data_IF_212302649858
#
_entry.id   IF_212302649858
#
_cell.length_a   1.000
_cell.length_b   1.000
_cell.length_c   1.000
_cell.angle_alpha   90.00
_cell.angle_beta   90.00
_cell.angle_gamma   90.00
#
_symmetry.space_group_name_H-M   'P 1'
#
loop_
_entity.id
_entity.type
_entity.pdbx_description
1 polymer ?
#
# COMPACT_ATOMS: atom_id res chain seq x y z
N UNK A 1 54.03 -33.06 -4.94
CA UNK A 1 53.73 -31.38 -5.67
C UNK A 1 53.36 -30.42 -5.01
N UNK A 2 54.17 -29.80 -4.59
CA UNK A 2 55.30 -28.80 -4.18
C UNK A 2 55.34 -27.63 -5.38
N UNK A 3 55.20 -26.55 -4.95
CA UNK A 3 55.36 -25.02 -5.35
C UNK A 3 54.72 -24.28 -6.56
N UNK A 4 54.40 -23.09 -6.41
CA UNK A 4 54.67 -21.95 -6.46
C UNK A 4 54.21 -20.64 -5.94
N UNK A 5 54.98 -20.05 -5.27
CA UNK A 5 56.07 -18.41 -5.25
C UNK A 5 55.15 -17.45 -5.83
N UNK A 6 54.67 -16.56 -4.87
CA UNK A 6 55.68 -14.92 -5.33
C UNK A 6 55.94 -14.44 -6.35
N UNK A 7 55.22 -13.01 -6.33
CA UNK A 7 55.60 -12.05 -6.20
C UNK A 7 54.67 -10.67 -7.05
N UNK A 8 54.24 -9.46 -6.27
CA UNK A 8 55.10 -8.41 -7.07
C UNK A 8 54.22 -7.24 -5.60
N UNK A 9 55.16 -6.26 -5.09
CA UNK A 9 55.27 -5.14 -4.67
C UNK A 9 55.91 -4.63 -5.97
N UNK A 10 55.16 -2.86 -5.75
CA UNK A 10 55.25 -1.86 -6.13
C UNK A 10 54.79 -0.44 -6.61
N UNK A 11 54.49 0.86 -5.86
CA UNK A 11 54.67 1.62 -6.05
C UNK A 11 53.42 2.68 -6.48
N UNK A 12 53.15 3.40 -5.64
CA UNK A 12 53.47 4.84 -6.01
C UNK A 12 52.55 5.85 -4.58
N UNK A 13 53.72 6.14 -4.12
CA UNK A 13 53.17 7.39 -3.07
C UNK A 13 52.28 8.61 -4.16
N UNK A 14 51.47 9.46 -3.47
CA UNK A 14 51.42 11.06 -4.21
C UNK A 14 50.34 11.10 -2.92
N UNK A 15 51.25 11.95 -2.19
CA UNK A 15 50.49 13.12 -1.59
C UNK A 15 49.57 13.73 -1.55
N UNK A 16 48.14 14.06 -1.67
CA UNK A 16 47.53 15.43 -1.61
C UNK A 16 46.76 15.58 -0.17
N UNK A 17 46.82 16.26 0.70
CA UNK A 17 46.41 16.97 1.60
C UNK A 17 45.59 18.20 1.18
N UNK A 18 43.95 17.76 1.68
CA UNK A 18 43.48 19.19 1.69
C UNK A 18 42.21 18.96 2.72
N UNK A 19 42.66 20.03 3.93
CA UNK A 19 41.72 20.40 4.48
C UNK A 19 39.85 20.46 3.79
N UNK A 20 38.81 20.40 4.93
CA UNK A 20 37.74 20.93 5.40
C UNK A 20 36.67 20.15 5.51
N UNK A 21 36.12 20.96 6.82
CA UNK A 21 35.04 20.84 7.39
C UNK A 21 33.98 19.28 7.60
N UNK A 22 34.15 18.49 8.56
CA UNK A 22 32.91 17.83 8.70
C UNK A 22 31.98 18.67 9.18
N UNK A 23 30.77 18.53 7.96
CA UNK A 23 29.32 19.13 8.31
C UNK A 23 28.69 17.34 8.68
N UNK A 24 28.30 17.03 9.97
CA UNK A 24 27.60 16.44 10.59
C UNK A 24 26.67 15.94 9.45
N UNK A 25 26.63 14.92 8.99
CA UNK A 25 25.08 14.43 8.26
C UNK A 25 24.70 12.97 9.37
N UNK A 26 23.86 13.39 10.43
CA UNK A 26 22.72 13.03 11.35
C UNK A 26 22.22 11.78 9.80
N UNK A 27 22.24 10.31 10.37
CA UNK A 27 22.03 9.29 9.73
C UNK A 27 20.49 8.98 10.04
N UNK A 28 19.31 10.06 9.32
CA UNK A 28 17.61 9.75 9.63
C UNK A 28 17.59 7.71 9.57
N UNK A 29 18.98 6.94 9.17
CA UNK A 29 18.52 5.46 8.65
C UNK A 29 18.27 4.32 9.70
N UNK A 30 18.37 4.69 10.36
CA UNK A 30 18.59 3.71 11.59
C UNK A 30 17.03 3.34 12.68
N UNK A 31 16.22 4.43 12.14
CA UNK A 31 14.94 4.24 13.20
C UNK A 31 14.17 3.48 12.14
N UNK A 32 13.90 2.36 11.57
CA UNK A 32 13.33 1.54 10.93
C UNK A 32 13.29 0.20 10.92
N UNK A 33 14.59 -0.28 11.46
CA UNK A 33 14.96 -1.86 11.86
C UNK A 33 14.26 -2.51 13.33
N UNK A 34 13.49 -1.75 14.20
CA UNK A 34 12.88 -2.10 15.24
C UNK A 34 11.39 -2.87 15.68
N UNK A 35 10.94 -3.28 14.56
CA UNK A 35 9.79 -3.75 14.30
C UNK A 35 9.14 -4.86 13.78
N UNK A 36 9.91 -5.70 14.52
CA UNK A 36 9.08 -6.84 14.44
C UNK A 36 9.79 -8.41 14.90
N UNK A 37 9.49 -8.99 15.77
CA UNK A 37 9.82 -10.25 16.93
C UNK A 37 8.87 -10.30 17.54
N UNK A 38 7.05 -10.38 17.21
CA UNK A 38 6.62 -10.80 18.19
C UNK A 38 6.83 -12.38 17.71
N UNK A 39 7.18 -13.46 18.75
CA UNK A 39 7.12 -14.49 18.55
C UNK A 39 5.61 -15.20 18.86
N UNK A 40 5.23 -15.88 18.36
CA UNK A 40 3.70 -16.87 18.96
C UNK A 40 4.27 -17.91 19.54
N UNK A 41 3.86 -18.16 20.80
CA UNK A 41 4.11 -19.50 21.12
C UNK A 41 2.99 -20.36 20.60
N UNK A 42 3.80 -21.40 19.89
CA UNK A 42 2.98 -22.26 19.66
C UNK A 42 2.72 -23.46 20.96
N UNK A 43 1.25 -23.37 21.42
CA UNK A 43 0.63 -24.36 22.51
C UNK A 43 0.63 -25.68 21.58
N UNK A 44 1.22 -26.43 22.89
CA UNK A 44 1.48 -27.98 22.47
C UNK A 44 -0.03 -28.38 22.16
N UNK A 45 -0.22 -29.17 21.05
CA UNK A 45 -1.39 -29.69 19.93
C UNK A 45 -1.82 -31.19 21.13
N UNK A 46 -2.59 -30.49 22.36
CA UNK A 46 -3.21 -32.24 22.82
C UNK A 46 -4.23 -32.37 21.90
N UNK A 47 -4.74 -33.64 21.51
CA UNK A 47 -5.88 -34.14 20.94
C UNK A 47 -7.40 -33.18 21.51
N UNK A 48 -7.29 -32.22 20.78
CA UNK A 48 -8.88 -31.78 20.87
C UNK A 48 -9.26 -31.92 19.89
N UNK A 49 -10.10 -33.39 20.29
CA UNK A 49 -11.52 -34.26 19.50
C UNK A 49 -12.53 -32.96 19.90
N UNK A 50 -13.41 -32.58 18.61
CA UNK A 50 -14.06 -31.29 18.33
C UNK A 50 -15.22 -32.99 18.79
N UNK A 51 -16.18 -32.80 20.23
CA UNK A 51 -17.34 -33.51 20.31
C UNK A 51 -18.43 -33.16 19.41
N UNK A 52 -18.72 -32.00 19.78
CA UNK A 52 -19.78 -31.24 19.14
C UNK A 52 -19.36 -29.96 18.19
N UNK A 53 -20.46 -29.83 16.72
CA UNK A 53 -19.91 -29.00 16.18
C UNK A 53 -20.84 -27.26 16.56
N UNK A 54 -22.11 -27.67 17.22
CA UNK A 54 -23.06 -26.54 17.48
C UNK A 54 -22.45 -25.25 18.30
N UNK A 55 -21.54 -25.53 18.60
CA UNK A 55 -20.78 -24.31 18.96
C UNK A 55 -19.72 -23.66 18.23
N UNK A 56 -19.53 -24.32 16.89
CA UNK A 56 -18.38 -23.99 16.06
C UNK A 56 -18.72 -23.30 15.47
N UNK A 57 -17.91 -22.23 14.49
CA UNK A 57 -18.50 -21.72 13.22
C UNK A 57 -17.30 -21.54 12.44
N UNK A 58 -17.22 -21.49 10.94
CA UNK A 58 -16.19 -21.19 9.88
C UNK A 58 -16.52 -20.30 9.23
N UNK A 59 -15.34 -19.19 9.38
CA UNK A 59 -15.23 -18.02 8.08
C UNK A 59 -14.13 -18.41 7.18
N UNK A 60 -14.67 -18.41 5.82
CA UNK A 60 -13.72 -18.39 4.71
C UNK A 60 -13.36 -16.91 4.60
N UNK A 61 -11.70 -16.87 4.06
CA UNK A 61 -10.87 -15.51 4.32
C UNK A 61 -10.57 -15.02 2.90
N UNK A 62 -10.01 -15.96 2.46
CA UNK A 62 -9.76 -15.50 0.98
C UNK A 62 -9.47 -16.96 0.15
N UNK A 63 -9.45 -17.15 -1.01
CA UNK A 63 -8.72 -17.92 -1.74
C UNK A 63 -7.20 -17.96 -2.70
N UNK A 64 -6.55 -18.30 -2.29
CA UNK A 64 -5.19 -18.52 -2.48
C UNK A 64 -4.27 -19.28 -3.04
N UNK A 65 -3.48 -19.13 -3.90
CA UNK A 65 -2.39 -20.44 -4.31
C UNK A 65 -1.03 -19.75 -3.43
N UNK A 66 -0.97 -21.39 -2.50
CA UNK A 66 -0.40 -21.61 -1.65
C UNK A 66 0.35 -22.82 -1.41
N UNK A 67 1.79 -23.14 -1.52
CA UNK A 67 2.19 -23.94 -2.06
C UNK A 67 2.55 -24.77 -3.16
N UNK A 68 1.98 -24.18 -4.45
CA UNK A 68 1.72 -24.54 -5.69
C UNK A 68 0.13 -25.24 -6.13
N UNK A 69 -0.59 -25.06 -4.71
CA UNK A 69 -2.31 -25.37 -5.20
C UNK A 69 -3.19 -24.10 -4.54
N UNK A 70 -4.25 -23.98 -5.42
CA UNK A 70 -5.19 -23.34 -5.12
C UNK A 70 -5.67 -23.69 -3.85
N UNK A 71 -6.04 -22.97 -2.79
CA UNK A 71 -6.47 -23.22 -1.65
C UNK A 71 -7.37 -22.23 -0.70
N UNK A 72 -8.28 -22.80 -0.16
CA UNK A 72 -9.71 -21.65 0.84
C UNK A 72 -8.71 -21.68 2.08
N UNK A 73 -7.86 -20.34 2.52
CA UNK A 73 -7.91 -20.08 3.75
C UNK A 73 -9.11 -19.50 4.57
N UNK A 74 -9.35 -20.10 5.38
CA UNK A 74 -10.48 -20.13 6.51
C UNK A 74 -10.05 -20.25 8.21
N UNK A 75 -10.75 -19.50 8.94
CA UNK A 75 -11.07 -19.29 10.22
C UNK A 75 -11.85 -20.22 10.88
N UNK A 76 -11.73 -21.02 12.14
CA UNK A 76 -12.52 -21.69 12.66
C UNK A 76 -12.72 -20.95 14.24
N UNK A 77 -14.22 -20.59 14.46
CA UNK A 77 -14.43 -20.49 16.08
C UNK A 77 -14.96 -21.01 16.89
N UNK A 78 -14.64 -20.88 18.61
CA UNK A 78 -15.01 -21.97 19.38
C UNK A 78 -16.57 -21.84 19.59
N UNK A 79 -17.05 -20.23 19.42
CA UNK A 79 -18.66 -19.62 19.70
C UNK A 79 -19.45 -19.52 18.30
N UNK A 80 -20.38 -20.03 18.34
CA UNK A 80 -21.31 -19.78 17.08
C UNK A 80 -21.38 -18.51 16.16
N UNK A 81 -21.93 -18.60 14.95
CA UNK A 81 -21.88 -17.56 14.00
C UNK A 81 -21.77 -15.63 14.25
N UNK A 82 -22.31 -15.65 15.68
CA UNK A 82 -22.43 -14.39 16.20
C UNK A 82 -20.97 -13.71 16.34
N UNK A 83 -19.63 -15.07 16.61
CA UNK A 83 -18.94 -14.44 17.11
C UNK A 83 -17.27 -14.46 16.32
N UNK A 84 -17.59 -14.49 15.14
CA UNK A 84 -16.70 -14.53 14.08
C UNK A 84 -15.97 -13.37 13.98
N UNK A 85 -16.01 -12.67 14.90
CA UNK A 85 -15.02 -10.91 15.44
C UNK A 85 -13.94 -11.32 16.35
N UNK A 86 -14.33 -12.21 17.14
CA UNK A 86 -13.51 -12.87 18.56
C UNK A 86 -12.21 -13.42 17.62
N UNK A 87 -11.47 -13.72 18.51
CA UNK A 87 -10.67 -14.56 18.14
C UNK A 87 -10.54 -16.28 18.10
N UNK A 88 -9.97 -16.38 16.79
CA UNK A 88 -10.23 -17.43 15.97
C UNK A 88 -9.49 -18.71 16.66
N UNK A 89 -9.92 -20.19 17.14
CA UNK A 89 -9.43 -20.90 17.66
C UNK A 89 -7.79 -21.06 16.60
N UNK A 90 -7.74 -21.14 15.67
CA UNK A 90 -7.25 -21.30 14.42
C UNK A 90 -7.18 -20.65 13.18
N UNK A 91 -6.53 -20.42 12.33
CA UNK A 91 -6.60 -20.10 10.68
C UNK A 91 -5.76 -21.19 9.88
N UNK A 92 -6.71 -22.05 9.30
CA UNK A 92 -5.82 -22.71 8.61
C UNK A 92 -6.32 -23.09 6.86
N UNK A 93 -5.72 -23.68 5.61
CA UNK A 93 -5.66 -24.15 4.79
C UNK A 93 -6.33 -25.27 3.99
N UNK A 94 -6.93 -25.55 3.43
CA UNK A 94 -7.17 -26.71 2.79
C UNK A 94 -7.57 -26.31 0.83
N UNK A 95 -7.25 -27.17 0.09
CA UNK A 95 -7.64 -26.99 -1.24
C UNK A 95 -9.01 -27.32 -1.34
N UNK A 96 -9.05 -25.92 -2.69
CA UNK A 96 -10.12 -25.36 -2.78
C UNK A 96 -11.13 -26.64 -3.62
N UNK A 97 -11.05 -27.37 -3.99
CA UNK A 97 -12.09 -28.55 -4.07
C UNK A 97 -12.67 -29.36 -2.76
N UNK A 98 -11.88 -29.31 -2.65
CA UNK A 98 -11.91 -30.04 -0.88
C UNK A 98 -13.38 -29.31 -0.05
N UNK A 99 -13.09 -27.48 -0.25
CA UNK A 99 -13.61 -26.79 0.45
C UNK A 99 -14.89 -26.83 -0.22
N UNK A 100 -14.95 -26.47 -1.45
CA UNK A 100 -16.24 -26.52 -1.72
C UNK A 100 -17.41 -27.93 -2.30
N UNK A 101 -16.62 -29.13 -2.26
CA UNK A 101 -17.20 -30.13 -2.16
C UNK A 101 -18.08 -30.28 -0.84
N UNK A 102 -17.51 -30.40 -0.04
CA UNK A 102 -18.03 -29.86 1.77
C UNK A 102 -18.78 -28.82 2.17
N UNK A 103 -18.58 -27.81 0.85
CA UNK A 103 -19.50 -26.62 1.15
C UNK A 103 -20.92 -26.80 0.32
N UNK A 104 -21.03 -27.52 -0.79
CA UNK A 104 -22.30 -28.30 -1.10
C UNK A 104 -22.75 -28.93 -0.55
N UNK A 105 -22.07 -30.01 0.16
CA UNK A 105 -22.51 -31.14 1.23
C UNK A 105 -23.71 -30.56 1.92
N UNK A 106 -22.78 -29.16 2.81
CA UNK A 106 -23.55 -28.77 3.62
C UNK A 106 -25.07 -27.82 3.15
N UNK A 107 -25.14 -27.30 2.65
CA UNK A 107 -25.86 -26.80 1.50
C UNK A 107 -26.91 -27.81 0.90
N UNK A 108 -26.78 -28.55 0.63
CA UNK A 108 -27.68 -30.25 0.18
C UNK A 108 -28.26 -30.32 1.71
N UNK A 109 -27.42 -30.72 2.85
CA UNK A 109 -27.98 -31.41 3.97
C UNK A 109 -28.78 -30.25 4.56
N UNK A 110 -28.82 -28.40 4.59
CA UNK A 110 -29.68 -27.39 5.46
C UNK A 110 -30.91 -27.65 3.96
N UNK A 111 -31.02 -27.68 2.81
CA UNK A 111 -31.70 -27.93 1.73
C UNK A 111 -32.96 -28.76 1.98
N UNK A 112 -32.44 -29.97 2.49
CA UNK A 112 -33.25 -31.14 2.99
C UNK A 112 -33.41 -31.08 3.79
N UNK A 113 -33.24 -30.66 5.28
CA UNK A 113 -33.61 -30.21 6.59
C UNK A 113 -35.10 -28.58 6.25
N UNK A 114 -34.73 -28.08 4.90
CA UNK A 114 -36.25 -26.98 5.02
C UNK A 114 -37.12 -27.95 4.53
N UNK A 115 -36.92 -29.16 3.54
CA UNK A 115 -38.04 -29.86 2.94
C UNK A 115 -37.72 -29.28 1.14
N UNK A 116 -37.04 -28.84 1.20
CA UNK A 116 -36.51 -28.21 -0.57
C UNK A 116 -35.41 -29.43 -0.98
N UNK A 117 -35.66 -29.39 -2.20
CA UNK A 117 -34.98 -30.33 -3.04
C UNK A 117 -33.45 -29.30 -3.56
N UNK A 118 -32.79 -29.95 -2.80
CA UNK A 118 -30.77 -29.27 -3.57
C UNK A 118 -30.51 -29.35 -5.08
N UNK A 119 -30.91 -28.37 -5.62
CA UNK A 119 -30.34 -28.76 -7.08
C UNK A 119 -28.56 -28.22 -6.92
N UNK A 120 -27.89 -29.64 -7.48
CA UNK A 120 -26.41 -29.42 -7.16
C UNK A 120 -25.93 -28.26 -8.61
N UNK A 121 -24.81 -27.58 -8.07
CA UNK A 121 -24.62 -26.41 -9.44
C UNK A 121 -23.22 -27.37 -10.14
N UNK A 122 -23.19 -27.09 -11.55
CA UNK A 122 -22.73 -27.37 -12.64
C UNK A 122 -21.42 -27.51 -12.70
N UNK A 123 -20.48 -26.61 -11.45
CA UNK A 123 -19.20 -26.57 -10.84
C UNK A 123 -19.14 -27.99 -10.23
N UNK A 124 -19.52 -28.65 -10.14
CA UNK A 124 -19.37 -30.00 -9.48
C UNK A 124 -18.15 -31.01 -10.11
N UNK A 125 -18.32 -30.72 -11.72
CA UNK A 125 -17.96 -31.47 -12.62
C UNK A 125 -16.46 -30.59 -12.92
N UNK A 126 -16.06 -30.27 -11.86
CA UNK A 126 -15.05 -29.39 -12.20
C UNK A 126 -14.12 -29.12 -10.65
N UNK A 127 -14.86 -30.06 -9.56
CA UNK A 127 -13.90 -30.38 -8.68
C UNK A 127 -12.58 -31.41 -8.98
N UNK A 128 -12.69 -32.29 -9.46
CA UNK A 128 -11.65 -33.00 -10.55
C UNK A 128 -10.96 -32.49 -11.65
N UNK A 129 -9.54 -33.05 -11.43
CA UNK A 129 -9.37 -32.46 -12.95
C UNK A 129 -9.72 -32.86 -13.92
N UNK A 130 -10.07 -32.50 -14.49
CA UNK A 130 -11.16 -33.04 -15.84
C UNK A 130 -10.48 -32.71 -17.30
N UNK A 131 -10.63 -33.85 -17.81
CA UNK A 131 -8.93 -33.31 -19.43
C UNK A 131 -10.70 -32.60 -20.40
N UNK A 132 -10.33 -31.85 -21.20
CA UNK A 132 -11.13 -31.20 -22.21
C UNK A 132 -9.75 -31.03 -23.27
N UNK A 133 -10.50 -31.08 -24.40
CA UNK A 133 -10.03 -30.33 -25.72
C UNK A 133 -10.52 -29.10 -25.74
N UNK A 134 -9.72 -28.08 -25.94
CA UNK A 134 -9.76 -26.58 -26.42
C UNK A 134 -9.17 -26.07 -27.58
N UNK A 135 -9.57 -25.67 -28.64
CA UNK A 135 -9.11 -25.09 -29.73
C UNK A 135 -8.00 -26.55 -30.29
N UNK A 136 -8.58 -27.61 -30.07
CA UNK A 136 -7.47 -28.78 -30.48
C UNK A 136 -6.09 -29.06 -30.06
N UNK A 137 -6.09 -27.98 -28.78
CA UNK A 137 -5.34 -28.65 -27.67
C UNK A 137 -6.03 -29.35 -26.26
N UNK A 138 -5.10 -30.21 -25.57
CA UNK A 138 -5.01 -31.48 -24.74
C UNK A 138 -5.13 -30.64 -23.64
N UNK A 139 -6.43 -30.41 -22.90
CA UNK A 139 -6.12 -29.43 -21.54
C UNK A 139 -6.74 -30.10 -20.41
N UNK A 140 -6.23 -29.97 -19.13
CA UNK A 140 -7.27 -29.98 -18.13
C UNK A 140 -7.77 -29.17 -16.94
N UNK A 141 -8.80 -29.17 -16.93
CA UNK A 141 -9.64 -27.82 -15.93
C UNK A 141 -9.90 -28.21 -14.73
N UNK A 142 -9.99 -27.61 -13.73
CA UNK A 142 -10.09 -27.71 -12.32
C UNK A 142 -10.40 -26.13 -11.86
N UNK A 143 -11.74 -26.62 -10.49
CA UNK A 143 -11.99 -25.16 -9.94
C UNK A 143 -10.93 -24.90 -8.88
N UNK A 144 -10.45 -24.08 -8.63
CA UNK A 144 -9.08 -22.85 -8.65
C UNK A 144 -9.85 -21.70 -7.93
N UNK A 145 -8.81 -20.87 -7.40
CA UNK A 145 -8.57 -19.18 -7.00
C UNK A 145 -8.92 -18.58 -8.73
N UNK A 146 -9.83 -17.39 -8.52
CA UNK A 146 -9.83 -16.65 -9.25
C UNK A 146 -8.65 -15.69 -9.06
N UNK A 147 -7.48 -15.53 -10.77
CA UNK A 147 -6.39 -14.39 -10.22
C UNK A 147 -7.17 -12.92 -9.55
N UNK A 148 -8.11 -12.46 -10.23
CA UNK A 148 -8.69 -11.20 -10.19
C UNK A 148 -9.00 -10.89 -8.85
N UNK A 149 -9.43 -11.85 -8.47
CA UNK A 149 -10.23 -11.93 -6.74
C UNK A 149 -9.88 -12.94 -5.81
N UNK A 150 -9.64 -12.84 -4.98
CA UNK A 150 -9.20 -13.72 -3.66
C UNK A 150 -10.87 -14.02 -3.14
N UNK A 151 -11.38 -13.46 -3.31
CA UNK A 151 -13.19 -13.78 -3.13
C UNK A 151 -13.79 -14.20 -3.61
N UNK A 152 -13.52 -14.89 -5.19
CA UNK A 152 -14.12 -15.93 -5.99
C UNK A 152 -13.39 -16.92 -6.47
N UNK A 153 -13.95 -17.99 -6.63
CA UNK A 153 -13.82 -18.88 -7.32
C UNK A 153 -13.49 -18.57 -8.92
N UNK A 154 -12.70 -19.68 -9.61
CA UNK A 154 -12.35 -19.76 -10.92
C UNK A 154 -12.54 -21.25 -11.50
N UNK A 155 -12.91 -22.07 -12.66
CA UNK A 155 -12.15 -22.49 -13.24
C UNK A 155 -10.71 -22.49 -14.36
N UNK A 156 -9.59 -23.09 -13.66
CA UNK A 156 -8.47 -22.59 -13.69
C UNK A 156 -7.72 -23.76 -14.86
N UNK A 157 -7.35 -23.48 -16.05
CA UNK A 157 -6.64 -24.27 -17.34
C UNK A 157 -5.13 -25.01 -16.93
N UNK A 158 -5.04 -26.12 -17.09
CA UNK A 158 -3.83 -26.53 -16.58
C UNK A 158 -3.40 -27.55 -18.03
N UNK A 159 -2.40 -28.13 -17.88
CA UNK A 159 -1.33 -28.56 -19.18
C UNK A 159 -0.91 -30.35 -18.60
N UNK A 160 -1.27 -30.32 -17.13
CA UNK A 160 -0.89 -31.51 -17.02
C UNK A 160 -2.29 -31.87 -16.03
N UNK A 161 -2.68 -33.71 -15.99
CA UNK A 161 -3.41 -34.48 -15.65
C UNK A 161 -3.33 -34.23 -14.06
N UNK A 162 -2.49 -34.05 -13.21
CA UNK A 162 -2.40 -33.66 -11.86
C UNK A 162 -3.26 -32.14 -11.65
N UNK A 163 -3.22 -31.14 -12.64
CA UNK A 163 -3.74 -29.76 -12.39
C UNK A 163 -2.53 -29.08 -11.73
N UNK A 164 -1.25 -28.94 -11.80
CA UNK A 164 -0.27 -28.64 -10.95
C UNK A 164 0.33 -27.53 -11.66
N UNK A 165 0.63 -27.57 -13.36
CA UNK A 165 1.22 -26.46 -13.95
C UNK A 165 -0.20 -25.43 -15.03
N UNK A 166 0.06 -24.53 -14.60
CA UNK A 166 -0.70 -23.44 -15.03
C UNK A 166 -0.77 -23.78 -16.34
N UNK A 167 -1.91 -23.11 -17.48
CA UNK A 167 -1.59 -22.89 -18.99
C UNK A 167 -1.11 -21.48 -18.95
N UNK A 168 0.03 -21.09 -18.92
CA UNK A 168 0.37 -19.98 -19.10
C UNK A 168 0.49 -19.02 -20.60
N UNK A 169 -0.10 -20.27 -21.18
CA UNK A 169 0.05 -20.02 -22.86
C UNK A 169 -0.73 -20.01 -23.82
N UNK A 170 -2.70 -19.67 -23.31
CA UNK A 170 -3.30 -19.81 -24.26
C UNK A 170 -3.61 -18.45 -24.53
N UNK A 171 -2.99 -17.59 -25.62
CA UNK A 171 -3.64 -16.72 -26.38
C UNK A 171 -3.66 -15.48 -25.78
N UNK A 172 -2.79 -15.03 -24.69
CA UNK A 172 -2.49 -13.80 -24.33
C UNK A 172 -3.68 -12.72 -23.78
N UNK A 173 -4.74 -13.87 -23.63
CA UNK A 173 -5.85 -13.38 -22.46
C UNK A 173 -5.49 -14.18 -21.28
N UNK A 174 -6.25 -13.34 -20.16
CA UNK A 174 -6.45 -14.12 -19.34
C UNK A 174 -7.64 -14.81 -18.97
N UNK A 175 -6.58 -16.18 -19.68
CA UNK A 175 -7.76 -17.41 -20.42
C UNK A 175 -8.24 -17.87 -19.11
N UNK A 176 -8.25 -17.88 -17.85
CA UNK A 176 -8.04 -18.28 -16.27
C UNK A 176 -9.55 -17.79 -16.00
N UNK A 177 -10.12 -17.42 -16.10
CA UNK A 177 -11.95 -16.81 -15.61
C UNK A 177 -12.96 -17.46 -16.60
N UNK A 178 -13.15 -18.62 -16.62
CA UNK A 178 -14.66 -19.05 -17.11
C UNK A 178 -15.28 -18.45 -15.95
N UNK A 179 -16.46 -17.59 -15.51
CA UNK A 179 -17.22 -16.81 -14.27
C UNK A 179 -18.07 -17.93 -14.41
N UNK A 180 -17.83 -18.67 -13.20
CA UNK A 180 -19.59 -19.41 -12.42
C UNK A 180 -20.25 -18.89 -11.58
N UNK A 181 -21.51 -18.97 -11.88
CA UNK A 181 -22.40 -18.46 -11.33
C UNK A 181 -22.51 -19.15 -10.04
N UNK A 182 -21.40 -19.02 -8.90
CA UNK A 182 -21.16 -19.41 -7.85
C UNK A 182 -20.39 -18.71 -6.90
N UNK A 183 -20.98 -17.90 -6.41
CA UNK A 183 -19.87 -17.35 -5.20
C UNK A 183 -20.03 -17.71 -3.91
N UNK A 184 -18.82 -18.44 -3.38
CA UNK A 184 -18.39 -18.62 -1.89
C UNK A 184 -19.17 -16.99 -1.30
N UNK A 185 -20.20 -17.70 -0.47
CA UNK A 185 -20.24 -16.56 0.84
C UNK A 185 -19.27 -16.56 1.87
N UNK A 186 -18.09 -14.94 1.76
CA UNK A 186 -17.46 -15.00 2.70
C UNK A 186 -18.04 -14.45 3.83
N UNK A 187 -18.66 -14.92 4.39
CA UNK A 187 -19.54 -15.20 5.94
C UNK A 187 -19.40 -15.85 6.79
N UNK A 188 -19.48 -15.60 8.19
CA UNK A 188 -19.38 -16.44 8.78
C UNK A 188 -20.82 -17.66 8.96
N UNK A 189 -20.42 -18.89 9.06
CA UNK A 189 -21.32 -19.96 9.10
C UNK A 189 -20.87 -20.79 10.16
N UNK A 190 -22.04 -20.72 11.03
CA UNK A 190 -22.19 -21.45 11.61
C UNK A 190 -21.87 -23.30 11.63
N UNK A 191 -21.04 -24.03 11.78
CA UNK A 191 -21.13 -25.33 11.21
C UNK A 191 -22.42 -26.34 11.41
N UNK A 192 -22.91 -25.90 12.17
CA UNK A 192 -24.26 -26.29 12.28
C UNK A 192 -25.67 -25.76 12.13
N UNK A 193 -26.54 -25.75 11.24
CA UNK A 193 -27.33 -25.09 10.83
C UNK A 193 -28.80 -25.82 11.01
N UNK A 194 -30.08 -25.42 12.26
CA UNK A 194 -31.06 -25.66 12.44
C UNK A 194 -32.34 -25.52 11.72
N UNK A 195 -32.63 -26.15 10.88
CA UNK A 195 -33.88 -26.53 10.16
C UNK A 195 -35.33 -26.26 11.31
N UNK A 196 -36.19 -25.80 10.50
CA UNK A 196 -37.10 -25.41 11.43
C UNK A 196 -38.23 -26.17 10.86
N UNK A 197 -37.95 -27.02 11.74
CA UNK A 197 -39.01 -28.99 11.56
C UNK A 197 -40.41 -28.55 12.57
N UNK A 198 -41.18 -28.93 12.36
CA UNK A 198 -41.95 -28.96 13.33
C UNK A 198 -41.68 -30.34 14.67
N UNK A 199 -41.65 -29.79 15.32
CA UNK A 199 -41.60 -31.04 16.69
C UNK A 199 -41.97 -32.26 16.87
N UNK A 200 -42.93 -32.66 16.33
CA UNK A 200 -43.25 -34.15 15.90
C UNK A 200 -42.58 -34.90 15.27
N UNK A 201 -41.40 -34.26 14.44
CA UNK A 201 -40.18 -34.66 13.27
C UNK A 201 -39.14 -35.11 13.74
N UNK A 202 -39.05 -34.53 14.95
CA UNK A 202 -37.62 -34.19 15.57
C UNK A 202 -37.65 -35.34 16.70
N UNK A 203 -36.74 -36.36 16.43
CA UNK A 203 -36.68 -36.97 17.08
C UNK A 203 -34.92 -36.95 18.05
N UNK A 204 -34.93 -37.53 19.07
CA UNK A 204 -33.20 -37.68 19.97
C UNK A 204 -32.58 -38.04 19.27
N UNK A 205 -32.48 -38.43 18.16
CA UNK A 205 -31.28 -38.84 17.20
C UNK A 205 -30.85 -38.03 15.61
N UNK A 206 -31.82 -37.12 15.26
CA UNK A 206 -31.31 -36.17 14.87
C UNK A 206 -30.72 -34.93 15.45
N UNK A 207 -31.19 -35.01 16.30
CA UNK A 207 -30.54 -33.73 17.44
C UNK A 207 -28.58 -34.65 17.49
N UNK A 208 -28.84 -35.99 17.61
CA UNK A 208 -27.57 -36.33 18.01
C UNK A 208 -26.49 -36.61 16.62
N UNK A 209 -27.09 -36.76 15.49
CA UNK A 209 -26.69 -36.73 14.55
C UNK A 209 -26.31 -35.16 14.03
N UNK A 210 -26.75 -34.40 13.57
CA UNK A 210 -27.00 -32.74 13.71
C UNK A 210 -25.99 -32.07 14.55
N UNK A 211 -25.37 -32.83 15.63
CA UNK A 211 -24.54 -31.62 16.33
C UNK A 211 -23.03 -32.45 16.54
N UNK A 212 -22.74 -34.18 15.58
CA UNK A 212 -21.94 -34.54 15.31
C UNK A 212 -21.51 -34.34 13.75
N UNK A 213 -22.36 -34.45 13.11
CA UNK A 213 -22.27 -34.34 11.69
C UNK A 213 -22.41 -32.76 10.60
N UNK A 214 -21.46 -32.11 10.78
CA UNK A 214 -21.35 -30.82 9.83
C UNK A 214 -20.12 -31.57 8.88
N UNK A 215 -20.88 -31.55 7.70
CA UNK A 215 -20.46 -31.67 6.40
C UNK A 215 -18.82 -31.02 6.44
N UNK A 216 -19.14 -29.91 6.18
CA UNK A 216 -18.64 -28.68 6.41
C UNK A 216 -17.52 -28.47 6.99
N UNK A 217 -17.81 -27.94 8.41
CA UNK A 217 -16.69 -28.40 9.35
C UNK A 217 -15.46 -29.50 10.12
N UNK A 218 -16.41 -30.78 9.41
CA UNK A 218 -15.88 -31.91 10.12
C UNK A 218 -15.01 -31.58 9.01
N UNK A 219 -15.11 -32.10 7.50
CA UNK A 219 -14.05 -31.62 6.72
C UNK A 219 -12.98 -30.88 6.89
N UNK A 220 -13.22 -30.10 7.10
CA UNK A 220 -12.33 -28.78 7.58
C UNK A 220 -11.74 -29.00 8.26
N UNK A 221 -11.73 -29.67 9.16
CA UNK A 221 -11.01 -30.16 10.64
C UNK A 221 -10.16 -30.85 10.35
N UNK A 222 -10.75 -32.30 9.44
CA UNK A 222 -10.12 -33.20 9.14
C UNK A 222 -8.98 -33.42 8.61
N UNK A 223 -8.91 -32.35 7.42
CA UNK A 223 -8.44 -31.87 6.44
C UNK A 223 -7.58 -30.44 6.78
N UNK A 224 -7.68 -30.15 7.46
CA UNK A 224 -6.79 -28.73 8.31
C UNK A 224 -5.35 -28.65 7.90
N UNK A 225 -4.79 -27.59 7.37
CA UNK A 225 -3.52 -27.94 7.47
C UNK A 225 -2.92 -26.23 8.31
N UNK A 226 -2.05 -25.65 8.92
CA UNK A 226 -2.40 -24.67 9.61
C UNK A 226 -1.52 -23.87 9.04
N UNK A 227 -1.95 -22.70 8.65
CA UNK A 227 -1.40 -21.77 7.99
C UNK A 227 -0.51 -20.90 8.92
N UNK A 228 0.86 -21.13 8.07
CA UNK A 228 1.72 -20.56 8.60
C UNK A 228 1.93 -18.92 8.46
N UNK A 229 2.81 -18.35 9.09
CA UNK A 229 3.05 -16.74 8.53
C UNK A 229 2.98 -16.30 7.60
N UNK A 230 3.57 -17.23 6.89
CA UNK A 230 3.60 -16.96 5.05
C UNK A 230 2.00 -17.22 4.28
N UNK A 231 1.86 -17.78 4.86
CA UNK A 231 0.26 -18.32 4.32
C UNK A 231 -1.19 -16.80 4.66
N UNK A 232 -0.67 -16.65 5.89
CA UNK A 232 -1.24 -14.86 5.88
C UNK A 232 -0.93 -13.66 5.94
N UNK A 233 0.52 -13.48 5.62
CA UNK A 233 0.89 -12.50 4.54
C UNK A 233 0.54 -13.03 3.21
N UNK A 234 0.28 -13.73 2.70
CA UNK A 234 -0.32 -13.73 1.14
C UNK A 234 -1.45 -13.67 1.34
N UNK A 235 -2.36 -14.12 2.18
CA UNK A 235 -3.72 -13.59 2.40
C UNK A 235 -3.89 -12.17 2.39
N UNK A 236 -3.30 -11.54 3.66
CA UNK A 236 -2.89 -10.20 3.81
C UNK A 236 -2.57 -9.64 2.00
N UNK A 237 -2.01 -10.11 1.84
CA UNK A 237 -1.10 -8.68 0.82
C UNK A 237 -2.24 -8.96 -0.57
N UNK A 238 -3.12 -10.05 -0.48
CA UNK A 238 -4.03 -9.96 -1.73
C UNK A 238 -5.36 -9.59 -1.29
N UNK A 239 -5.93 -9.72 -0.10
CA UNK A 239 -6.89 -8.41 0.56
C UNK A 239 -6.40 -7.40 0.49
N UNK A 240 -4.99 -6.83 1.03
CA UNK A 240 -5.05 -5.38 0.82
C UNK A 240 -4.78 -4.77 -0.66
N UNK A 241 -4.47 -5.61 -2.09
CA UNK A 241 -4.92 -5.06 -2.96
C UNK A 241 -5.81 -4.17 -3.07
N UNK A 242 -7.22 -5.22 -2.34
CA UNK A 242 -8.18 -4.05 -2.13
C UNK A 242 -8.34 -2.71 -2.03
N UNK A 243 -7.11 -2.44 -1.06
CA UNK A 243 -7.24 -1.11 -0.07
C UNK A 243 -6.27 -0.39 -0.16
N UNK A 244 -5.36 -0.67 -1.49
CA UNK A 244 -3.90 -0.49 -2.09
C UNK A 244 -3.88 1.17 -2.66
N UNK A 245 -2.98 1.92 -2.92
CA UNK A 245 -3.04 2.99 -3.59
C UNK A 245 -2.80 2.11 -5.77
N UNK A 246 -3.62 2.63 -5.99
CA UNK A 246 -3.74 1.62 -7.28
C UNK A 246 -3.13 2.18 -8.05
N UNK A 247 -2.39 1.81 -9.29
CA UNK A 247 -1.08 2.86 -9.92
C UNK A 247 -1.60 4.29 -10.52
N UNK A 248 -2.70 4.24 -10.94
CA UNK A 248 -3.58 5.82 -11.22
C UNK A 248 -3.04 6.53 -9.58
N UNK A 249 -3.49 5.90 -8.75
CA UNK A 249 -3.19 6.97 -7.52
C UNK A 249 -1.77 7.86 -7.11
N UNK A 250 -0.77 6.44 -7.76
CA UNK A 250 0.64 6.19 -7.04
C UNK A 250 1.14 7.67 -8.51
N UNK A 251 0.67 7.55 -9.62
CA UNK A 251 1.40 8.91 -10.50
C UNK A 251 0.75 9.88 -10.12
N UNK A 252 -0.68 9.73 -9.79
CA UNK A 252 -1.40 11.35 -9.15
C UNK A 252 -0.81 12.00 -7.94
N UNK A 253 0.01 10.90 -7.36
CA UNK A 253 0.58 11.30 -5.97
C UNK A 253 1.63 11.71 -6.33
N UNK A 254 2.82 11.11 -7.79
CA UNK A 254 3.53 11.80 -7.77
C UNK A 254 3.62 13.13 -8.66
N UNK A 255 2.65 13.07 -9.39
CA UNK A 255 2.70 14.64 -10.20
C UNK A 255 2.05 15.66 -8.97
N UNK A 256 1.23 15.37 -8.14
CA UNK A 256 0.67 16.39 -7.28
C UNK A 256 2.01 16.65 -6.35
N UNK A 257 2.83 16.06 -6.15
CA UNK A 257 4.43 16.44 -4.73
C UNK A 257 5.07 16.92 -5.72
N UNK A 258 4.99 16.46 -7.18
CA UNK A 258 6.26 17.48 -8.06
C UNK A 258 5.99 18.89 -8.07
N UNK A 259 4.73 18.79 -8.39
CA UNK A 259 3.84 20.44 -8.45
C UNK A 259 3.74 21.18 -6.92
N UNK A 260 3.66 20.51 -5.83
CA UNK A 260 3.86 21.17 -4.63
C UNK A 260 5.16 21.45 -4.35
N UNK A 261 6.15 21.04 -4.65
CA UNK A 261 7.95 20.84 -4.65
C UNK A 261 8.11 21.96 -5.59
N UNK A 262 7.46 22.08 -7.07
CA UNK A 262 8.11 23.18 -7.87
C UNK A 262 7.74 24.46 -7.39
N UNK A 263 6.10 24.61 -6.67
CA UNK A 263 5.76 25.54 -5.95
C UNK A 263 6.31 26.29 -5.09
N UNK A 264 6.76 25.33 -4.35
CA UNK A 264 7.98 25.54 -2.49
C UNK A 264 9.21 25.98 -3.34
N UNK A 265 9.89 25.57 -4.43
CA UNK A 265 11.22 26.38 -5.18
C UNK A 265 10.69 27.84 -5.74
N UNK A 266 9.81 27.60 -5.78
CA UNK A 266 9.28 28.93 -6.77
C UNK A 266 9.44 30.10 -5.90
N UNK A 267 8.45 29.85 -4.82
CA UNK A 267 8.57 30.94 -3.51
C UNK A 267 9.83 31.00 -2.89
N UNK A 268 10.66 30.28 -2.44
CA UNK A 268 12.12 30.45 -1.96
C UNK A 268 13.11 31.10 -3.40
N UNK A 269 12.34 30.84 -4.10
CA UNK A 269 13.50 31.69 -5.21
C UNK A 269 12.78 33.20 -5.03
N UNK A 270 11.57 33.12 -4.98
CA UNK A 270 11.03 34.73 -5.38
C UNK A 270 11.03 35.61 -3.71
N UNK A 271 11.23 34.90 -3.01
CA UNK A 271 11.91 35.10 -1.22
C UNK A 271 13.29 35.31 -1.45
N UNK A 272 14.18 35.38 -2.41
CA UNK A 272 15.47 35.29 -2.04
C UNK A 272 15.64 36.62 -3.37
N UNK A 273 14.74 36.82 -4.29
CA UNK A 273 15.03 38.11 -5.06
C UNK A 273 14.42 39.02 -4.72
N UNK A 274 14.21 39.26 -3.34
CA UNK A 274 13.23 40.41 -2.57
C UNK A 274 14.53 41.55 -2.05
N UNK A 275 14.62 42.57 -2.62
CA UNK A 275 15.22 43.53 -2.05
C UNK A 275 15.38 43.82 -0.65
N UNK A 276 16.55 43.81 -0.07
CA UNK A 276 17.27 43.81 1.60
C UNK A 276 15.75 44.96 2.31
N UNK A 277 15.06 45.64 1.67
CA UNK A 277 14.59 46.59 1.89
C UNK A 277 13.15 46.39 2.33
N UNK A 278 12.39 45.19 1.48
CA UNK A 278 11.52 44.84 1.36
C UNK A 278 11.16 43.60 2.36
N UNK A 279 13.01 43.49 2.98
CA UNK A 279 12.76 42.18 3.81
C UNK A 279 12.72 42.94 5.09
N UNK A 280 13.47 43.75 5.76
CA UNK A 280 13.46 44.46 6.45
C UNK A 280 11.98 44.74 7.35
N UNK A 281 10.87 45.34 6.43
CA UNK A 281 9.55 45.35 6.50
C UNK A 281 8.78 44.09 7.02
N UNK A 282 9.13 43.89 6.18
CA UNK A 282 8.60 41.76 6.18
C UNK A 282 8.93 41.04 7.21
N UNK A 283 10.42 41.06 8.23
CA UNK A 283 10.86 40.49 9.11
C UNK A 283 10.58 41.66 10.13
N UNK A 284 10.23 42.75 10.23
CA UNK A 284 9.88 43.68 11.09
C UNK A 284 8.44 42.92 11.79
N UNK A 285 7.33 42.69 10.45
CA UNK A 285 5.69 42.05 10.76
C UNK A 285 6.48 41.01 10.83
N UNK A 286 7.05 40.19 10.59
CA UNK A 286 7.54 38.64 11.20
C UNK A 286 8.19 38.65 12.55
N UNK A 287 8.96 39.01 12.97
CA UNK A 287 9.38 39.29 14.22
C UNK A 287 8.08 39.54 15.29
N UNK A 288 7.35 40.38 14.60
CA UNK A 288 6.62 41.04 15.38
C UNK A 288 5.56 39.96 16.02
N UNK A 289 5.12 38.67 15.16
CA UNK A 289 4.38 37.57 15.62
C UNK A 289 5.75 36.77 16.46
N UNK A 290 6.57 36.53 16.25
CA UNK A 290 7.61 36.30 17.13
C UNK A 290 8.03 34.72 16.04
N UNK A 291 7.83 34.24 15.20
CA UNK A 291 8.20 33.34 14.22
C UNK A 291 9.68 33.49 13.56
N UNK A 292 10.33 33.02 13.44
CA UNK A 292 11.70 33.13 12.32
C UNK A 292 11.26 32.66 11.26
N UNK A 293 11.75 33.50 10.54
CA UNK A 293 11.85 33.14 8.48
C UNK A 293 12.32 31.21 8.56
N UNK A 294 13.17 31.09 9.68
CA UNK A 294 13.78 29.49 9.42
C UNK A 294 12.83 28.53 10.06
N UNK A 295 11.67 29.14 10.79
CA UNK A 295 10.20 28.06 11.45
C UNK A 295 9.25 27.97 10.47
N UNK A 296 9.52 28.71 9.43
CA UNK A 296 8.47 28.58 8.35
C UNK A 296 8.88 27.50 7.06
N UNK A 297 10.23 27.13 6.86
CA UNK A 297 10.78 26.09 6.46
C UNK A 297 10.78 24.58 7.16
N UNK A 298 11.17 24.87 8.43
CA UNK A 298 10.97 23.21 9.34
C UNK A 298 9.21 23.41 9.39
N UNK A 299 8.64 23.94 9.51
CA UNK A 299 6.94 23.49 9.58
C UNK A 299 6.88 22.88 8.05
N UNK A 300 7.26 23.26 6.96
CA UNK A 300 6.96 22.67 5.76
C UNK A 300 7.51 21.22 5.48
N UNK A 301 9.00 20.83 5.80
CA UNK A 301 9.33 19.73 5.66
C UNK A 301 8.68 18.41 6.67
N UNK A 302 8.51 19.62 8.22
CA UNK A 302 8.15 18.67 8.88
C UNK A 302 6.60 18.05 8.62
N UNK A 303 5.70 18.97 7.81
CA UNK A 303 4.71 18.61 6.86
C UNK A 303 4.40 17.60 5.85
N UNK A 304 5.64 17.76 5.17
CA UNK A 304 6.22 16.90 4.35
C UNK A 304 5.81 15.62 4.71
N UNK A 305 6.96 15.26 5.34
CA UNK A 305 6.87 14.30 6.34
C UNK A 305 5.72 13.51 7.01
N UNK A 306 4.92 13.91 8.13
CA UNK A 306 3.73 14.00 7.89
C UNK A 306 3.06 12.97 6.98
N UNK A 307 2.87 13.48 5.69
CA UNK A 307 2.16 13.20 4.80
C UNK A 307 2.82 11.80 4.23
N UNK A 308 4.50 11.74 4.08
CA UNK A 308 4.29 10.02 4.13
C UNK A 308 4.26 9.66 4.67
N UNK A 309 4.87 9.98 5.98
CA UNK A 309 4.22 8.37 7.02
C UNK A 309 2.37 8.35 6.70
N UNK A 310 1.96 9.28 6.47
CA UNK A 310 0.22 8.58 6.00
C UNK A 310 0.03 7.79 4.32
N UNK A 311 0.92 8.25 4.34
CA UNK A 311 1.14 7.51 2.87
C UNK A 311 1.61 6.16 2.83
N UNK A 312 2.66 6.25 3.76
CA UNK A 312 2.87 4.60 3.83
C UNK A 312 2.54 3.92 5.02
N UNK A 313 1.24 4.85 5.62
CA UNK A 313 0.07 3.93 6.36
C UNK A 313 -1.09 3.85 5.80
N UNK A 314 -1.16 3.76 3.91
CA UNK A 314 -2.52 3.67 3.41
C UNK A 314 -3.69 4.34 3.61
N UNK A 315 -3.23 5.55 4.36
CA UNK A 315 -4.44 6.25 5.07
C UNK A 315 -5.17 7.22 3.27
N UNK A 316 -5.37 6.91 2.52
CA UNK A 316 -5.49 7.25 1.39
C UNK A 316 -6.20 8.89 1.51
N UNK A 317 -7.92 8.47 2.57
CA UNK A 317 -8.52 9.54 2.71
C UNK A 317 -7.90 10.77 2.83
N UNK A 318 -7.15 10.61 4.16
CA UNK A 318 -6.21 11.75 5.00
C UNK A 318 -5.63 12.40 4.07
N UNK A 319 -4.39 11.32 3.69
CA UNK A 319 -3.64 11.37 2.93
C UNK A 319 -3.66 12.91 1.58
N UNK A 320 -4.74 12.45 0.46
CA UNK A 320 -5.36 13.31 -0.25
C UNK A 320 -5.83 14.57 0.10
N UNK A 321 -6.61 14.56 1.13
CA UNK A 321 -7.16 15.67 1.87
C UNK A 321 -6.04 16.82 2.57
N UNK A 322 -4.86 16.44 2.66
CA UNK A 322 -3.77 16.91 3.43
C UNK A 322 -3.00 17.50 2.30
N UNK A 323 -2.50 16.49 1.16
CA UNK A 323 -1.91 17.00 -0.29
C UNK A 323 -2.83 18.05 -0.72
N UNK A 324 -3.99 18.32 -0.71
CA UNK A 324 -4.97 19.23 -1.84
C UNK A 324 -4.80 20.48 -0.94
N UNK A 325 -5.01 20.46 0.63
CA UNK A 325 -5.34 21.68 1.24
C UNK A 325 -3.63 21.92 1.57
N UNK A 326 -2.70 21.62 1.44
CA UNK A 326 -1.28 22.28 1.08
C UNK A 326 -1.08 23.04 0.03
N UNK A 327 -1.40 22.31 -1.06
CA UNK A 327 -1.21 22.71 -2.81
C UNK A 327 -1.83 24.12 -2.69
N UNK A 328 -3.25 23.91 -1.73
CA UNK A 328 -4.31 24.62 -1.50
C UNK A 328 -3.28 26.48 -1.14
N UNK A 329 -3.06 26.15 -0.08
CA UNK A 329 -1.86 27.17 0.59
C UNK A 329 -0.91 27.89 0.08
N UNK A 330 -0.29 27.16 -0.29
CA UNK A 330 0.95 27.27 -1.26
C UNK A 330 0.79 27.87 -2.38
N UNK A 331 -0.14 27.27 -3.19
CA UNK A 331 -0.56 28.47 -4.20
C UNK A 331 -1.46 30.05 -3.88
N UNK A 332 -1.91 29.91 -2.47
CA UNK A 332 -2.83 31.16 -2.14
C UNK A 332 -1.39 31.84 -1.81
N UNK A 333 -0.60 30.99 -0.70
CA UNK A 333 0.96 32.27 -0.61
C UNK A 333 1.81 32.67 -1.49
N UNK A 334 1.72 32.15 -2.59
CA UNK A 334 2.44 32.22 -4.03
C UNK A 334 1.81 33.54 -4.73
N UNK A 335 0.10 33.44 -4.72
CA UNK A 335 -0.53 34.48 -5.26
C UNK A 335 -0.07 35.68 -4.66
N UNK A 336 -0.38 36.03 -3.16
CA UNK A 336 0.32 36.74 -2.61
C UNK A 336 1.19 37.17 -2.62
N UNK A 337 2.36 36.63 -2.56
CA UNK A 337 4.03 37.39 -3.09
C UNK A 337 4.11 38.14 -4.19
N UNK A 338 3.00 37.35 -5.12
CA UNK A 338 2.91 38.18 -6.79
C UNK A 338 2.14 39.25 -7.02
N UNK A 339 1.08 39.49 -5.83
CA UNK A 339 0.66 40.43 -6.23
C UNK A 339 1.08 41.77 -5.00
N UNK A 340 1.70 41.35 -4.12
CA UNK A 340 2.93 42.31 -2.93
C UNK A 340 3.88 42.69 -3.85
N UNK A 341 4.82 41.59 -4.58
CA UNK A 341 5.95 42.34 -5.59
C UNK A 341 5.39 42.88 -6.85
N UNK A 342 4.00 42.92 -7.04
CA UNK A 342 3.52 43.79 -8.52
C UNK A 342 3.58 45.15 -8.34
N UNK A 343 3.17 45.53 -7.36
CA UNK A 343 2.74 46.95 -6.60
C UNK A 343 4.40 47.96 -6.60
N UNK A 344 4.57 48.29 -8.02
CA UNK A 344 5.87 49.05 -8.14
C UNK A 344 5.18 50.36 -7.26
N UNK A 345 5.65 50.95 -5.56
CA UNK A 345 5.10 51.76 -4.87
C UNK A 345 5.47 52.93 -5.75
N UNK A 346 4.34 53.83 -6.23
CA UNK A 346 4.61 55.04 -6.85
C UNK A 346 4.73 55.66 -5.83
N UNK A 347 6.24 56.41 -5.58
CA UNK A 347 6.08 57.53 -4.46
C UNK A 347 6.08 58.81 -4.87
N UNK A 348 4.53 59.39 -3.95
CA UNK A 348 4.59 60.46 -4.00
C UNK A 348 5.20 61.33 -3.18
N UNK A 349 5.76 62.69 -4.01
CA UNK A 349 6.99 63.40 -3.12
C UNK A 349 6.10 64.36 -2.60
N UNK A 350 6.68 65.06 -1.39
CA UNK A 350 6.15 65.90 -0.29
C UNK A 350 4.97 66.90 -1.19
N UNK A 351 5.68 67.30 -2.75
CA UNK A 351 4.88 68.12 -3.46
C UNK A 351 3.60 67.47 -4.54
N UNK A 352 3.40 66.20 -4.30
CA UNK A 352 1.97 65.68 -4.70
C UNK A 352 2.40 65.00 -5.93
N UNK A 353 3.51 65.58 -6.79
CA UNK A 353 4.18 64.89 -8.13
C UNK A 353 4.40 63.17 -7.86
N UNK A 354 3.49 62.63 -8.86
CA UNK A 354 4.56 61.04 -8.99
C UNK A 354 5.69 61.55 -9.86
N UNK A 355 6.84 61.77 -8.96
CA UNK A 355 8.13 60.76 -9.40
C UNK A 355 8.57 59.19 -9.87
N UNK A 356 7.68 59.41 -10.85
CA UNK A 356 8.32 57.31 -11.69
C UNK A 356 9.78 57.64 -11.45
N UNK A 357 9.97 57.19 -10.70
CA UNK A 357 11.58 57.00 -10.59
C UNK A 357 12.19 56.04 -11.77
N UNK A 358 12.77 57.00 -12.50
CA UNK A 358 13.45 56.78 -13.52
C UNK A 358 14.35 55.33 -13.56
N UNK A 359 13.24 53.97 -13.55
CA UNK A 359 14.46 52.78 -13.69
C UNK A 359 15.65 52.57 -14.32
N UNK A 360 16.81 53.45 -13.64
CA UNK A 360 18.14 53.27 -14.05
C UNK A 360 18.44 52.28 -14.54
N UNK A 361 17.69 51.30 -15.24
CA UNK A 361 17.84 49.98 -16.13
C UNK A 361 19.12 50.49 -17.33
N UNK A 362 20.24 50.53 -17.08
CA UNK A 362 20.84 51.11 -17.95
C UNK A 362 22.57 49.79 -17.50
N UNK A 363 21.79 48.33 -17.81
CA UNK A 363 22.80 47.70 -17.93
C UNK A 363 22.77 46.71 -19.25
N UNK A 364 23.36 48.17 -20.34
CA UNK A 364 24.10 46.88 -22.04
C UNK A 364 25.25 45.85 -21.53
N UNK A 365 24.73 44.85 -21.57
CA UNK A 365 26.01 43.81 -21.82
C UNK A 365 26.24 43.88 -23.38
N UNK A 366 27.09 44.63 -23.27
CA UNK A 366 28.01 44.75 -24.86
C UNK A 366 29.07 44.21 -24.44
N UNK A 367 29.12 42.65 -25.19
CA UNK A 367 30.19 41.61 -25.24
C UNK A 367 31.20 42.58 -25.95
N UNK A 368 32.37 42.67 -25.61
CA UNK A 368 33.86 43.94 -25.74
C UNK A 368 34.87 43.51 -24.98
N UNK A 369 35.55 42.45 -25.62
CA UNK A 369 37.20 42.50 -25.35
C UNK A 369 37.80 44.13 -25.73
N UNK A 370 38.44 44.24 -24.37
CA UNK A 370 40.10 44.91 -24.97
C UNK A 370 40.19 45.99 -23.60
N UNK A 371 41.46 45.87 -22.99
CA UNK A 371 42.49 46.71 -22.28
C UNK A 371 41.92 47.64 -21.56
N UNK A 372 41.58 48.58 -20.85
CA UNK A 372 42.79 49.43 -19.95
C UNK A 372 43.04 49.83 -18.53
N UNK A 373 44.25 49.64 -18.17
CA UNK A 373 44.33 49.54 -16.69
C UNK A 373 44.51 50.96 -16.11
N UNK A 374 43.36 51.78 -15.75
CA UNK A 374 43.18 53.06 -15.31
C UNK A 374 43.67 53.28 -13.95
N UNK A 375 44.56 54.07 -13.60
CA UNK A 375 44.96 54.37 -11.98
C UNK A 375 44.08 54.86 -10.89
N UNK A 376 43.60 54.88 -9.99
CA UNK A 376 42.30 55.27 -9.28
C UNK A 376 43.20 57.01 -8.95
N UNK A 377 43.25 58.13 -9.30
CA UNK A 377 43.65 59.11 -8.42
C UNK A 377 43.13 60.08 -7.29
N UNK A 378 43.75 59.62 -6.29
CA UNK A 378 42.59 59.94 -4.43
C UNK A 378 42.65 61.61 -4.66
N UNK A 379 41.64 62.30 -4.36
CA UNK A 379 41.13 63.74 -4.74
C UNK A 379 41.68 64.25 -3.27
N UNK A 380 42.55 65.36 -3.09
CA UNK A 380 43.35 66.30 -2.29
C UNK A 380 42.15 67.16 -1.42
N UNK A 381 42.02 66.96 -0.08
CA UNK A 381 41.10 67.72 0.63
C UNK A 381 41.89 69.12 0.91
N UNK A 382 40.66 69.96 0.83
CA UNK A 382 41.50 71.46 1.20
C UNK A 382 41.66 71.54 2.68
N UNK A 383 42.86 71.85 2.96
CA UNK A 383 43.40 72.17 4.11
C UNK A 383 42.64 73.32 4.39
N UNK A 384 41.44 73.34 5.79
CA UNK A 384 40.84 74.27 6.93
C UNK A 384 42.19 75.42 7.27
N UNK A 385 42.14 76.78 6.95
CA UNK A 385 42.96 77.52 7.92
C UNK A 385 41.69 77.87 8.72
#
# INVERSE_FOLDING_TARGET
MLNNTETMQRSRRRRTERDRTATATIPLLLLLLLSLSGTTNVADAADDDIEYWTDYAIYPKACVNYNDMDQILYAMHEKSSNHCTDNPVGTFVTPVPTFVDAYIDQLADNAADAGEEYEYPDLMNYLDCTYKNIAGGDYYIQLGCSDGDTSSLAVNIYTDAQCTESSDDLYGGDDANVEIDFALKYQCTPCVTWGDKNDDQIDDQYYQNKQTNAPLCGAMWDYRQECSGKCLMLAKATSSDKEGWNKADKILLSILGLFGFGMFLAIMKKRQSMSKKNELLEQAAISAAGLSPTHILGMFALLLLVITMFALLNLKKITWTLLLFIIVALFSYLMKLTIDGSVKETIIGPDGKIVESEDSDDEDDVDGSATSRGDYANPELPAMT
#
